data_IF_662659788848
#
_entry.id   IF_662659788848
#
_cell.length_a   1.000
_cell.length_b   1.000
_cell.length_c   1.000
_cell.angle_alpha   90.00
_cell.angle_beta   90.00
_cell.angle_gamma   90.00
#
_symmetry.space_group_name_H-M   'P 1'
#
loop_
_entity.id
_entity.type
_entity.pdbx_description
1 polymer ?
#
# COMPACT_ATOMS: atom_id res chain seq x y z
N UNK A 1 -0.93 -34.26 1.80
CA UNK A 1 0.19 -33.53 1.18
C UNK A 1 -0.03 -32.43 1.28
N UNK A 2 1.12 -31.96 2.11
CA UNK A 2 1.43 -30.58 2.93
C UNK A 2 1.61 -29.73 1.86
N UNK A 3 0.98 -28.98 0.87
CA UNK A 3 1.13 -28.15 -0.17
C UNK A 3 1.48 -26.88 0.93
N UNK A 4 2.94 -26.46 0.63
CA UNK A 4 3.58 -25.39 1.67
C UNK A 4 2.74 -23.72 1.24
N UNK A 5 1.88 -23.37 2.24
CA UNK A 5 1.68 -22.31 1.42
C UNK A 5 2.51 -21.18 1.26
N UNK A 6 3.13 -20.84 -0.14
CA UNK A 6 4.14 -19.67 0.21
C UNK A 6 3.87 -18.45 0.97
N UNK A 7 4.63 -18.14 2.11
CA UNK A 7 3.88 -17.08 2.73
C UNK A 7 3.33 -15.95 2.11
N UNK A 8 1.78 -16.28 2.18
CA UNK A 8 1.16 -15.23 1.50
C UNK A 8 0.93 -13.91 2.23
N UNK A 9 2.03 -13.10 2.05
CA UNK A 9 2.58 -12.02 2.91
C UNK A 9 1.02 -11.20 3.50
N UNK A 10 1.21 -10.91 4.34
CA UNK A 10 -0.26 -10.96 4.83
C UNK A 10 -0.56 -9.82 4.40
N UNK A 11 -2.02 -10.26 4.00
CA UNK A 11 -2.80 -8.66 3.32
C UNK A 11 -2.97 -7.78 4.61
N UNK A 12 -2.22 -6.61 3.95
CA UNK A 12 -1.46 -5.49 4.61
C UNK A 12 -3.32 -4.77 4.73
N UNK A 13 -3.61 -4.54 5.69
CA UNK A 13 -5.02 -4.07 5.63
C UNK A 13 -4.89 -2.79 4.49
N UNK A 14 -6.51 -3.20 4.21
CA UNK A 14 -6.54 -1.85 3.52
C UNK A 14 -6.14 -0.33 4.43
N UNK A 15 -6.40 -0.36 5.45
CA UNK A 15 -5.62 1.21 6.15
C UNK A 15 -3.61 1.05 6.09
N UNK A 16 -3.25 0.47 6.03
CA UNK A 16 -1.67 0.17 6.15
C UNK A 16 -1.32 0.43 5.01
N UNK A 17 -2.22 0.14 3.63
CA UNK A 17 -1.68 0.57 2.38
C UNK A 17 -2.07 1.96 2.26
N UNK A 18 -3.75 2.62 2.57
CA UNK A 18 -3.87 3.62 2.93
C UNK A 18 -2.69 4.82 2.93
N UNK A 19 -1.78 4.17 4.87
CA UNK A 19 -1.32 4.96 5.26
C UNK A 19 0.12 4.97 4.44
N UNK A 20 0.29 3.71 3.80
CA UNK A 20 1.70 3.75 2.93
C UNK A 20 1.49 4.42 1.88
N UNK A 21 0.35 5.08 1.46
CA UNK A 21 0.14 5.57 0.19
C UNK A 21 0.25 6.88 0.43
N UNK A 22 -0.37 7.60 1.52
CA UNK A 22 -0.50 8.98 2.08
C UNK A 22 1.27 9.22 3.00
N UNK A 23 2.42 8.39 3.23
CA UNK A 23 3.53 8.86 4.02
C UNK A 23 4.54 8.94 2.72
N UNK A 24 3.76 8.16 0.90
CA UNK A 24 4.71 8.55 -0.19
C UNK A 24 4.09 9.42 -1.04
N UNK A 25 2.95 10.31 -0.31
CA UNK A 25 2.50 11.87 -0.97
C UNK A 25 1.80 11.08 -2.21
N UNK A 26 1.31 9.89 -2.14
CA UNK A 26 0.09 9.39 -3.00
C UNK A 26 -1.46 9.63 -2.23
N UNK A 27 -1.86 10.75 -2.84
CA UNK A 27 -3.30 10.77 -2.09
C UNK A 27 -4.37 9.74 -2.64
N UNK A 28 -3.72 8.40 -2.50
CA UNK A 28 -4.72 7.33 -2.77
C UNK A 28 -5.77 6.77 -1.62
N UNK A 29 -7.00 7.02 -1.82
CA UNK A 29 -8.23 6.92 -0.69
C UNK A 29 -8.82 5.38 -0.84
N UNK A 30 -8.22 4.26 -0.88
CA UNK A 30 -8.87 3.14 -1.47
C UNK A 30 -10.53 2.88 -0.05
N UNK A 31 -11.64 3.03 -0.79
CA UNK A 31 -12.57 3.23 0.35
C UNK A 31 -13.05 1.16 -0.20
N UNK A 32 -14.02 1.31 0.89
CA UNK A 32 -14.39 -0.32 1.33
C UNK A 32 -14.73 -1.03 0.09
N UNK A 33 -15.59 -0.26 -1.34
CA UNK A 33 -16.13 -0.86 -1.96
C UNK A 33 -15.11 -1.06 -3.34
N UNK A 34 -14.10 -0.23 -3.07
CA UNK A 34 -13.00 -0.28 -4.02
C UNK A 34 -12.51 -1.95 -3.19
N UNK A 35 -11.88 -1.41 -2.31
CA UNK A 35 -11.27 -2.31 -1.85
C UNK A 35 -11.75 -3.90 -2.10
N UNK A 36 -13.09 -4.18 -2.19
CA UNK A 36 -14.03 -5.20 -2.10
C UNK A 36 -13.88 -5.59 -3.54
N UNK A 37 -13.01 -5.35 -4.95
CA UNK A 37 -12.86 -5.40 -6.05
C UNK A 37 -11.53 -5.56 -5.94
N UNK A 38 -10.65 -4.64 -5.45
CA UNK A 38 -8.89 -4.67 -5.51
C UNK A 38 -8.48 -6.15 -4.70
N UNK A 39 -9.38 -6.22 -3.66
CA UNK A 39 -8.81 -7.52 -2.88
C UNK A 39 -8.81 -9.23 -3.71
N UNK A 40 -9.89 -8.97 -4.51
CA UNK A 40 -9.70 -10.31 -5.64
C UNK A 40 -8.51 -10.17 -6.75
N UNK A 41 -7.68 -9.32 -6.68
CA UNK A 41 -6.46 -9.34 -7.34
C UNK A 41 -5.66 -9.62 -7.19
N UNK A 42 -4.75 -10.81 -7.72
CA UNK A 42 -3.46 -11.50 -7.37
C UNK A 42 -2.36 -10.81 -6.49
N UNK A 43 -1.86 -9.15 -7.01
CA UNK A 43 -0.98 -8.63 -6.91
C UNK A 43 -1.28 -7.21 -6.70
N UNK A 44 -0.34 -6.32 -5.84
CA UNK A 44 -0.33 -5.00 -5.24
C UNK A 44 -0.43 -3.85 -7.19
N UNK A 45 0.85 -4.33 -8.12
CA UNK A 45 0.46 -4.19 -8.98
C UNK A 45 -0.75 -3.91 -9.99
N UNK A 46 -1.34 -4.95 -9.97
CA UNK A 46 -2.32 -4.94 -10.59
C UNK A 46 -3.80 -4.29 -10.09
N UNK A 47 -3.60 -4.08 -8.45
CA UNK A 47 -4.58 -3.47 -7.58
C UNK A 47 -4.86 -1.78 -8.15
N UNK A 48 -3.05 -1.37 -8.14
CA UNK A 48 -2.76 0.15 -8.40
C UNK A 48 -2.87 0.30 -10.05
N UNK A 49 -2.80 -0.36 -10.65
CA UNK A 49 -3.23 -0.34 -12.09
C UNK A 49 -4.65 -0.09 -12.44
N UNK A 50 -5.26 -1.23 -11.99
CA UNK A 50 -6.49 -0.96 -12.51
C UNK A 50 -7.29 0.67 -11.15
N UNK A 51 -6.61 0.82 -10.51
CA UNK A 51 -7.34 2.14 -9.25
C UNK A 51 -6.78 2.98 -10.42
N UNK A 52 -5.69 3.08 -10.73
CA UNK A 52 -5.22 4.35 -11.70
C UNK A 52 -6.29 4.75 -12.76
N UNK A 53 -6.46 3.43 -13.57
CA UNK A 53 -7.41 3.41 -14.88
C UNK A 53 -8.52 4.34 -14.42
N UNK A 54 -9.20 3.98 -13.30
CA UNK A 54 -10.66 4.21 -13.30
C UNK A 54 -10.48 5.93 -12.60
N UNK A 55 -9.51 5.99 -11.83
CA UNK A 55 -9.83 7.31 -10.91
C UNK A 55 -8.63 8.55 -11.34
N UNK A 56 -7.51 7.78 -11.88
CA UNK A 56 -6.15 8.74 -12.19
C UNK A 56 -5.69 8.26 -13.05
N UNK A 57 -6.08 8.50 -14.40
CA UNK A 57 -5.14 7.70 -15.57
C UNK A 57 -4.18 8.94 -16.15
N UNK A 58 -4.19 9.98 -15.31
CA UNK A 58 -3.49 10.91 -15.83
C UNK A 58 -1.60 10.56 -15.00
N UNK A 59 -1.74 9.47 -14.00
CA UNK A 59 -0.51 9.23 -13.08
C UNK A 59 0.35 7.75 -13.92
N UNK A 60 -0.78 7.53 -14.91
CA UNK A 60 -0.20 6.48 -15.41
C UNK A 60 0.81 6.50 -17.10
N UNK A 61 0.47 7.74 -16.85
CA UNK A 61 1.37 8.17 -18.42
C UNK A 61 2.95 9.12 -17.78
N UNK A 62 3.14 8.42 -16.53
CA UNK A 62 4.22 9.79 -15.26
C UNK A 62 4.81 8.34 -14.52
N UNK A 63 4.06 7.25 -14.15
CA UNK A 63 4.74 6.26 -13.12
C UNK A 63 4.00 5.44 -13.44
N UNK A 64 4.85 3.94 -13.86
CA UNK A 64 4.65 2.57 -14.06
C UNK A 64 4.10 2.05 -13.00
N UNK A 65 2.75 1.27 -12.79
CA UNK A 65 2.31 0.81 -11.56
C UNK A 65 2.92 -0.37 -10.89
N UNK A 66 3.97 -1.06 -11.49
CA UNK A 66 4.11 -1.75 -10.88
C UNK A 66 5.84 -1.11 -10.11
N UNK A 67 6.39 -0.13 -10.38
CA UNK A 67 7.12 0.86 -9.74
C UNK A 67 6.04 1.59 -8.26
N UNK A 68 4.81 1.97 -8.29
CA UNK A 68 4.30 2.48 -7.14
C UNK A 68 4.37 1.42 -6.58
N UNK A 69 3.69 0.01 -6.91
CA UNK A 69 3.60 -0.75 -6.16
C UNK A 69 5.08 -1.62 -5.25
N UNK A 70 6.35 -1.57 -5.45
CA UNK A 70 7.17 -1.77 -5.19
C UNK A 70 7.80 -0.67 -4.03
N UNK A 71 7.36 0.34 -4.37
CA UNK A 71 7.37 1.96 -3.43
C UNK A 71 6.70 1.88 -2.02
N UNK A 72 5.51 1.18 -2.40
CA UNK A 72 4.10 1.09 -1.54
C UNK A 72 4.82 -0.29 -0.56
N UNK A 73 4.97 -1.75 -1.16
CA UNK A 73 6.23 -2.04 -0.46
C UNK A 73 6.99 -2.56 0.16
N UNK A 74 8.22 -0.98 -0.02
CA UNK A 74 9.37 -1.30 0.68
C UNK A 74 9.09 -0.23 1.68
N UNK A 75 7.99 0.66 1.39
CA UNK A 75 7.31 1.54 2.86
C UNK A 75 6.61 0.69 3.62
N UNK A 76 5.69 -0.40 3.10
CA UNK A 76 5.53 -1.40 3.91
C UNK A 76 6.27 -2.54 5.23
N UNK A 77 7.76 -2.48 3.77
CA UNK A 77 8.30 -3.42 4.93
C UNK A 77 9.37 -2.20 5.94
N UNK A 78 9.41 -1.09 5.58
CA UNK A 78 9.98 -0.47 7.32
C UNK A 78 8.62 0.13 7.79
N UNK A 79 9.06 -0.16 9.23
CA UNK A 79 7.75 -0.37 9.81
C UNK A 79 7.65 1.23 10.31
N UNK A 80 6.26 1.82 9.65
CA UNK A 80 6.26 3.27 9.96
C UNK A 80 6.05 3.53 11.41
N UNK A 81 7.52 3.78 12.37
CA UNK A 81 7.38 3.56 13.59
C UNK A 81 8.35 4.48 14.15
N UNK A 82 9.26 5.23 13.42
CA UNK A 82 9.89 5.91 13.24
C UNK A 82 9.79 7.23 13.85
N UNK A 83 8.68 7.71 13.62
CA UNK A 83 7.55 9.15 14.26
C UNK A 83 6.94 9.24 15.56
N UNK A 84 7.52 8.22 16.06
CA UNK A 84 7.60 8.22 17.76
C UNK A 84 8.59 7.96 18.43
N UNK A 85 9.44 9.07 18.06
CA UNK A 85 11.09 9.28 19.01
C UNK A 85 10.91 10.79 19.05
N UNK A 86 10.08 11.61 19.25
CA UNK A 86 10.34 12.56 20.00
C UNK A 86 9.46 12.99 21.72
N UNK A 87 8.53 12.15 21.67
CA UNK A 87 8.00 12.10 23.23
C UNK A 87 8.62 11.75 24.41
N UNK A 88 9.96 11.34 23.91
CA UNK A 88 10.37 10.90 24.93
C UNK A 88 11.32 11.94 26.16
N UNK A 89 10.90 13.30 25.62
CA UNK A 89 12.51 13.78 25.85
C UNK A 89 11.29 15.22 26.80
N UNK A 90 10.24 15.06 27.22
CA UNK A 90 9.61 16.38 29.04
C UNK A 90 8.80 15.48 29.75
N UNK A 91 10.08 15.43 30.59
CA UNK A 91 9.33 15.08 32.53
C UNK A 91 10.98 15.29 33.71
N UNK A 92 11.00 16.28 33.96
CA UNK A 92 11.90 16.57 34.92
C UNK A 92 11.48 16.25 36.30
#
# INVERSE_FOLDING_TARGET
MDLSQPARTAPTGREALNAAFWDLGLRFEWDEATWGVLVEMEDLPSQIAYYLEHWQPHLLAVYEPAFLASLVESRLAVPTGSRMGMEAMSRA
#
